data_IF_159417240685
#
_entry.id   IF_159417240685
#
_cell.length_a   1.000
_cell.length_b   1.000
_cell.length_c   1.000
_cell.angle_alpha   90.00
_cell.angle_beta   90.00
_cell.angle_gamma   90.00
#
_symmetry.space_group_name_H-M   'P 1'
#
loop_
_entity.id
_entity.type
_entity.pdbx_description
1 polymer ?
#
# COMPACT_ATOMS: atom_id res chain seq x y z
N UNK A 1 22.92 11.83 2.03
CA UNK A 1 21.37 11.86 1.39
C UNK A 1 20.52 10.39 1.73
N UNK A 2 20.77 9.47 2.11
CA UNK A 2 19.67 8.23 2.74
C UNK A 2 19.00 8.39 4.16
N UNK A 3 19.48 9.23 4.70
CA UNK A 3 18.32 9.48 6.34
C UNK A 3 17.26 10.05 6.23
N UNK A 4 17.06 10.93 4.81
CA UNK A 4 15.83 11.46 4.93
C UNK A 4 14.41 10.99 4.55
N UNK A 5 14.65 9.87 3.27
CA UNK A 5 13.95 8.76 2.71
C UNK A 5 13.61 7.49 4.39
N UNK A 6 14.51 7.52 5.06
CA UNK A 6 14.38 6.25 5.87
C UNK A 6 13.63 7.55 7.07
N UNK A 7 13.71 8.26 7.55
CA UNK A 7 13.32 8.99 8.78
C UNK A 7 11.62 9.60 8.35
N UNK A 8 11.32 9.97 6.93
CA UNK A 8 10.17 9.83 6.52
C UNK A 8 9.19 8.41 6.67
N UNK A 9 9.93 7.20 6.36
CA UNK A 9 9.43 6.04 6.44
C UNK A 9 8.77 5.74 7.84
N UNK A 10 9.82 5.64 8.52
CA UNK A 10 10.06 5.52 10.34
C UNK A 10 8.82 6.58 10.69
N UNK A 11 8.49 7.86 10.45
CA UNK A 11 7.34 8.84 10.82
C UNK A 11 6.37 8.22 10.26
N UNK A 12 6.13 8.19 8.76
CA UNK A 12 4.53 7.30 8.32
C UNK A 12 4.37 5.73 8.99
N UNK A 13 5.01 4.98 9.46
CA UNK A 13 4.66 3.83 10.20
C UNK A 13 4.29 4.04 11.71
N UNK A 14 5.19 4.97 12.33
CA UNK A 14 4.96 5.60 13.56
C UNK A 14 3.83 6.15 13.96
N UNK A 15 3.35 6.95 13.06
CA UNK A 15 2.56 8.39 13.22
C UNK A 15 1.03 7.71 12.50
N UNK A 16 0.70 7.59 11.16
CA UNK A 16 0.41 7.70 10.12
C UNK A 16 -0.40 6.32 10.02
N UNK A 17 0.10 5.09 10.64
CA UNK A 17 -0.51 4.00 10.83
C UNK A 17 -1.14 3.82 11.85
N UNK A 18 -0.45 4.12 13.09
CA UNK A 18 -1.43 4.14 14.56
C UNK A 18 -2.95 4.90 14.35
N UNK A 19 -2.69 6.06 13.17
CA UNK A 19 -4.10 6.82 13.03
C UNK A 19 -4.59 6.56 12.26
N UNK A 20 -4.75 5.52 11.17
CA UNK A 20 -5.95 5.19 9.68
C UNK A 20 -5.22 3.70 10.20
N UNK A 21 -4.74 3.30 10.46
CA UNK A 21 -5.06 1.37 10.53
C UNK A 21 -5.63 0.99 12.16
N UNK A 22 -6.43 1.11 12.09
CA UNK A 22 -7.67 0.88 13.76
C UNK A 22 -7.60 -0.87 14.36
N UNK A 23 -7.47 -1.95 13.28
CA UNK A 23 -7.06 -3.50 13.32
C UNK A 23 -5.95 -3.82 12.88
N UNK A 24 -4.91 -4.65 13.85
CA UNK A 24 -3.89 -5.03 13.48
C UNK A 24 -3.03 -4.48 12.94
N UNK A 25 -2.93 -2.96 13.44
CA UNK A 25 -2.12 -1.80 13.21
C UNK A 25 -0.60 -2.00 12.65
N UNK A 26 -0.04 -3.04 13.92
CA UNK A 26 1.16 -3.34 13.74
C UNK A 26 2.01 -4.23 12.99
N UNK A 27 0.69 -5.40 12.83
CA UNK A 27 1.38 -6.44 11.79
C UNK A 27 0.87 -5.31 10.55
N UNK A 28 -0.07 -4.82 10.34
CA UNK A 28 -0.05 -4.06 8.96
C UNK A 28 1.17 -3.06 8.60
N UNK A 29 1.51 -2.37 9.47
CA UNK A 29 2.39 -0.79 9.51
C UNK A 29 3.65 -2.08 9.22
N UNK A 30 3.95 -3.24 9.50
CA UNK A 30 5.26 -3.86 9.74
C UNK A 30 5.36 -4.40 8.14
N UNK A 31 4.13 -4.94 7.85
CA UNK A 31 4.01 -5.28 6.35
C UNK A 31 4.36 -4.47 5.20
N UNK A 32 3.48 -3.33 5.14
CA UNK A 32 4.13 -1.56 4.73
C UNK A 32 5.10 -1.23 4.58
N UNK A 33 5.88 -1.77 5.56
CA UNK A 33 7.67 -0.99 6.03
C UNK A 33 8.12 -2.07 5.05
N UNK A 34 8.20 -3.08 5.24
CA UNK A 34 8.84 -4.01 4.61
C UNK A 34 8.65 -4.22 3.10
N UNK A 35 7.83 -3.38 2.24
CA UNK A 35 7.79 -3.44 0.84
C UNK A 35 8.38 -2.11 0.82
N UNK A 36 8.64 -1.51 1.41
CA UNK A 36 9.02 -0.03 1.36
C UNK A 36 10.98 -0.12 1.67
N UNK A 37 11.14 -1.02 2.53
CA UNK A 37 13.00 -0.81 2.70
C UNK A 37 13.35 -2.70 2.35
N UNK A 38 12.80 -2.95 0.97
CA UNK A 38 13.45 -4.03 0.75
C UNK A 38 12.71 -5.11 -0.72
N UNK A 39 11.51 -5.22 -0.17
CA UNK A 39 10.90 -6.59 -1.42
C UNK A 39 9.85 -7.17 -0.78
N UNK A 40 8.66 -7.17 -1.09
CA UNK A 40 7.34 -8.08 -0.94
C UNK A 40 8.03 -9.33 -0.21
N UNK A 41 9.07 -9.95 -0.51
CA UNK A 41 9.22 -11.08 0.88
C UNK A 41 9.55 -10.32 1.88
N UNK A 42 10.37 -9.24 2.22
CA UNK A 42 11.03 -8.79 3.62
C UNK A 42 9.48 -8.62 4.53
N UNK A 43 8.67 -7.75 3.54
CA UNK A 43 7.30 -7.95 4.44
C UNK A 43 6.38 -8.88 5.17
N UNK A 44 6.69 -9.79 4.52
CA UNK A 44 6.04 -11.20 4.53
C UNK A 44 6.28 -11.78 5.80
N UNK A 45 7.98 -11.62 5.61
CA UNK A 45 8.94 -12.24 6.41
C UNK A 45 8.64 -11.58 7.95
N UNK A 46 8.87 -10.36 8.09
CA UNK A 46 8.56 -9.72 9.09
C UNK A 46 7.19 -9.55 9.93
N UNK A 47 6.44 -10.16 8.77
CA UNK A 47 4.87 -10.46 9.34
C UNK A 47 4.52 -11.74 9.85
N UNK A 48 5.76 -13.00 9.56
CA UNK A 48 5.80 -14.20 10.20
C UNK A 48 6.64 -14.45 11.49
N UNK A 49 7.16 -13.02 11.70
CA UNK A 49 8.04 -13.03 12.41
C UNK A 49 6.56 -12.46 14.03
N UNK A 50 6.14 -11.65 13.86
CA UNK A 50 4.69 -11.08 14.41
C UNK A 50 3.70 -11.50 14.81
N UNK A 51 3.19 -12.09 13.11
CA UNK A 51 2.11 -12.88 13.56
C UNK A 51 2.35 -14.18 12.73
N UNK A 52 2.96 -15.59 13.49
CA UNK A 52 3.57 -16.96 12.43
C UNK A 52 1.82 -17.80 13.19
N UNK A 53 0.85 -17.75 13.41
CA UNK A 53 -0.18 -18.63 13.12
C UNK A 53 -1.01 -18.10 12.48
N UNK A 54 -0.87 -16.47 11.59
CA UNK A 54 -2.09 -15.36 10.97
C UNK A 54 -3.31 -15.71 11.32
N UNK A 55 -3.74 -15.24 12.75
CA UNK A 55 -4.39 -15.24 13.17
C UNK A 55 -5.03 -13.82 12.85
N UNK A 56 -4.12 -13.10 12.34
CA UNK A 56 -4.74 -11.46 12.00
C UNK A 56 -4.91 -11.11 10.76
N UNK A 57 -5.97 -10.58 10.57
CA UNK A 57 -6.36 -10.02 8.74
C UNK A 57 -5.03 -9.17 7.91
N UNK A 58 -4.22 -9.20 8.73
CA UNK A 58 -3.03 -8.60 7.80
C UNK A 58 -1.86 -9.01 6.30
N UNK A 59 -2.36 -10.32 6.66
CA UNK A 59 -1.40 -11.27 5.44
C UNK A 59 -2.16 -11.42 4.56
N UNK A 60 -3.49 -11.86 4.93
CA UNK A 60 -4.52 -11.33 3.62
C UNK A 60 -4.83 -10.20 2.63
N UNK A 61 -4.80 -9.60 3.89
CA UNK A 61 -5.23 -7.78 3.34
C UNK A 61 -3.83 -7.72 2.51
N UNK A 62 -2.90 -8.20 3.05
CA UNK A 62 -1.31 -7.28 1.84
C UNK A 62 -1.18 -8.24 0.96
N UNK A 63 -1.26 -9.72 1.23
CA UNK A 63 -1.05 -10.75 -0.01
C UNK A 63 -2.15 -9.81 -1.46
N UNK A 64 -3.38 -9.90 -0.99
CA UNK A 64 -4.13 -9.78 -1.90
C UNK A 64 -3.96 -7.97 -2.41
N UNK A 65 -3.78 -7.29 -1.79
CA UNK A 65 -3.58 -6.45 -2.51
C UNK A 65 -2.15 -5.97 -3.14
N UNK A 66 -1.04 -6.99 -2.58
CA UNK A 66 0.11 -6.79 -3.89
C UNK A 66 -0.14 -7.84 -4.78
N UNK A 67 -1.09 -9.09 -5.14
CA UNK A 67 -1.43 -10.00 -6.16
C UNK A 67 -1.95 -8.81 -7.04
N UNK A 68 -2.89 -8.01 -7.01
CA UNK A 68 -3.89 -7.80 -7.88
C UNK A 68 -2.91 -6.24 -8.37
N UNK A 69 -2.13 -5.22 -7.47
CA UNK A 69 -0.71 -4.30 -8.17
C UNK A 69 -0.06 -4.43 -8.72
N UNK A 70 0.74 -5.97 -8.31
CA UNK A 70 1.84 -5.90 -9.29
C UNK A 70 1.53 -6.18 -10.95
N UNK A 71 0.52 -6.98 -11.28
CA UNK A 71 0.15 -7.10 -12.42
C UNK A 71 -0.58 -5.94 -13.11
N UNK A 72 -1.29 -4.92 -12.81
CA UNK A 72 -1.92 -3.98 -12.47
C UNK A 72 -0.72 -2.55 -13.01
N UNK A 73 -0.06 -2.76 -11.57
CA UNK A 73 0.47 -1.09 -11.38
C UNK A 73 2.00 -1.02 -11.68
N UNK A 74 2.61 -2.44 -10.87
CA UNK A 74 3.82 -3.00 -10.79
C UNK A 74 4.92 -2.87 -12.06
N UNK A 75 4.10 -2.98 -13.35
CA UNK A 75 4.99 -3.26 -14.58
C UNK A 75 3.98 -4.07 -15.75
N UNK A 76 2.73 -4.72 -15.08
CA UNK A 76 2.23 -5.15 -16.02
C UNK A 76 0.93 -4.32 -17.13
N UNK A 77 -0.26 -3.84 -16.88
CA UNK A 77 -1.13 -3.22 -17.75
C UNK A 77 -1.12 -2.19 -17.83
N UNK A 78 -0.94 -1.10 -16.86
CA UNK A 78 -0.86 0.69 -16.33
C UNK A 78 0.05 0.99 -17.45
N UNK A 79 1.51 0.69 -16.31
CA UNK A 79 3.19 0.60 -16.73
C UNK A 79 3.64 0.22 -18.02
N UNK A 80 2.36 -0.77 -18.63
CA UNK A 80 2.92 -1.60 -19.76
C UNK A 80 2.69 -0.64 -21.33
N UNK A 81 1.06 -0.21 -20.74
CA UNK A 81 0.29 0.57 -21.29
C UNK A 81 0.81 1.93 -21.75
N UNK A 82 1.47 2.37 -20.46
CA UNK A 82 1.86 3.92 -20.55
C UNK A 82 2.51 4.41 -21.70
N UNK A 83 3.28 3.32 -22.28
CA UNK A 83 4.86 3.96 -22.44
C UNK A 83 4.10 3.73 -24.44
N UNK A 84 3.38 2.94 -24.84
CA UNK A 84 2.48 3.08 -26.40
C UNK A 84 1.55 4.54 -26.10
N UNK A 85 0.85 4.24 -24.86
CA UNK A 85 -0.06 5.66 -25.13
C UNK A 85 0.26 7.44 -24.94
N UNK A 86 1.89 7.01 -24.13
CA UNK A 86 2.46 8.48 -24.37
C UNK A 86 3.07 8.48 -25.83
N UNK A 87 3.29 7.82 -26.73
CA UNK A 87 3.88 7.53 -27.61
C UNK A 87 2.82 8.10 -28.82
N UNK A 88 1.25 7.71 -28.51
CA UNK A 88 0.34 8.21 -29.05
C UNK A 88 -0.49 9.46 -29.03
N UNK A 89 -0.22 9.95 -27.63
CA UNK A 89 -1.20 10.70 -27.19
C UNK A 89 -0.63 12.25 -26.45
N UNK A 90 0.71 11.48 -26.12
CA UNK A 90 1.30 12.32 -25.36
C UNK A 90 1.57 12.48 -23.77
N UNK A 91 2.34 12.97 -23.21
CA UNK A 91 2.43 12.58 -21.68
C UNK A 91 1.38 13.15 -20.59
N UNK A 92 0.83 14.58 -21.47
CA UNK A 92 -0.61 15.00 -20.71
C UNK A 92 -1.68 14.30 -20.32
N UNK A 93 -2.18 13.29 -21.68
CA UNK A 93 -3.39 12.51 -21.22
C UNK A 93 -3.01 11.57 -20.53
N UNK A 94 -1.89 11.01 -20.27
CA UNK A 94 -1.54 10.02 -19.10
C UNK A 94 -1.40 10.35 -17.66
N UNK A 95 -0.83 11.49 -17.62
CA UNK A 95 -0.90 12.68 -16.56
C UNK A 95 -2.38 12.76 -15.99
N UNK A 96 -3.35 12.87 -16.89
CA UNK A 96 -4.23 13.52 -16.39
C UNK A 96 -5.44 12.20 -16.19
N UNK A 97 -5.33 11.33 -17.07
CA UNK A 97 -5.73 9.92 -16.29
C UNK A 97 -5.08 9.56 -15.54
N UNK A 98 -4.29 9.59 -14.61
CA UNK A 98 -3.03 9.32 -13.12
C UNK A 98 -3.88 10.04 -12.24
N UNK A 99 -4.03 11.55 -12.81
CA UNK A 99 -4.52 12.78 -11.51
C UNK A 99 -5.68 12.27 -11.13
N UNK A 100 -6.58 11.58 -12.19
CA UNK A 100 -8.03 11.49 -12.32
C UNK A 100 -8.60 10.60 -11.06
N UNK A 101 -7.45 9.18 -11.72
CA UNK A 101 -7.82 8.15 -10.68
C UNK A 101 -7.19 8.59 -8.94
N UNK A 102 -6.19 9.27 -8.86
CA UNK A 102 -5.35 9.50 -7.88
C UNK A 102 -7.02 10.46 -6.93
N UNK A 103 -7.58 11.29 -7.46
CA UNK A 103 -8.56 11.84 -7.12
C UNK A 103 -9.95 10.84 -6.53
N UNK A 104 -9.90 10.02 -7.48
CA UNK A 104 -11.10 9.71 -7.05
C UNK A 104 -11.12 8.28 -5.98
N UNK A 105 -9.91 7.89 -5.79
CA UNK A 105 -9.30 7.19 -4.62
C UNK A 105 -9.54 8.14 -3.64
N UNK A 106 -8.68 9.58 -3.03
CA UNK A 106 -8.94 10.11 -2.36
C UNK A 106 -10.28 10.26 -2.14
N UNK A 107 -11.40 10.54 -2.90
CA UNK A 107 -12.56 11.22 -2.73
C UNK A 107 -13.53 9.63 -2.25
N UNK A 108 -13.04 8.35 -2.56
CA UNK A 108 -13.42 6.98 -2.21
C UNK A 108 -13.56 6.89 -0.70
N UNK A 109 -11.50 7.09 -0.24
CA UNK A 109 -11.26 6.94 0.91
C UNK A 109 -12.19 7.82 1.94
N UNK A 110 -11.91 9.00 1.59
CA UNK A 110 -13.12 10.31 2.55
C UNK A 110 -14.46 9.57 2.28
N UNK A 111 -15.22 9.22 1.46
CA UNK A 111 -16.38 8.73 1.95
C UNK A 111 -16.82 7.35 2.30
N UNK A 112 -16.00 6.46 1.94
CA UNK A 112 -16.05 5.03 2.87
C UNK A 112 -15.59 4.74 3.94
N UNK A 113 -15.11 5.77 4.69
CA UNK A 113 -14.14 5.51 5.76
C UNK A 113 -15.30 4.92 7.03
N UNK A 114 -14.87 3.55 7.21
CA UNK A 114 -16.03 2.38 7.75
C UNK A 114 -14.68 2.71 8.97
N UNK A 115 -16.45 3.24 9.97
CA UNK A 115 -15.72 2.77 11.60
C UNK A 115 -15.46 1.40 12.09
N UNK A 116 -14.18 0.72 11.09
CA UNK A 116 -14.07 -0.35 11.65
C UNK A 116 -14.11 -0.97 12.86
N UNK A 117 -14.65 -2.22 13.32
CA UNK A 117 -15.48 -2.55 14.39
C UNK A 117 -14.42 -3.36 14.90
N UNK A 118 -13.90 -2.66 16.26
CA UNK A 118 -12.79 -3.03 17.09
C UNK A 118 -12.89 -4.26 16.79
N UNK A 119 -12.02 -5.50 15.99
CA UNK A 119 -11.57 -6.87 16.78
C UNK A 119 -10.69 -6.88 17.73
N UNK A 120 -11.57 -7.41 19.10
CA UNK A 120 -10.86 -7.65 20.19
C UNK A 120 -10.19 -8.78 20.33
N UNK A 121 -8.68 -8.30 20.67
CA UNK A 121 -7.84 -9.65 20.28
C UNK A 121 -8.03 -10.27 22.07
N UNK A 122 -8.73 -11.09 22.06
CA UNK A 122 -8.53 -12.28 22.94
C UNK A 122 -7.16 -12.65 23.86
#
# INVERSE_FOLDING_TARGET
>A
MLAIPASILVFCVLVLARRVLTDAWFQRAIAEMGQSMGVTATGLLLLRVVDPEYETPAVDAFACKQLVHEPIMGGGLWTGIAIPLIAISGAGWVLAIAASALVFWLIAIFYTRPAFPRVRSG
#
